data_IF_864563809849
#
_entry.id   IF_864563809849
#
_cell.length_a   1.000
_cell.length_b   1.000
_cell.length_c   1.000
_cell.angle_alpha   90.00
_cell.angle_beta   90.00
_cell.angle_gamma   90.00
#
_symmetry.space_group_name_H-M   'P 1'
#
loop_
_entity.id
_entity.type
_entity.pdbx_description
1 polymer ?
#
# COMPACT_ATOMS: atom_id res chain seq x y z
N UNK A 1 82.52 9.53 31.81
CA UNK A 1 82.11 10.45 31.08
C UNK A 1 82.57 10.46 30.17
N UNK A 2 82.38 10.02 28.56
CA UNK A 2 80.79 9.80 27.91
C UNK A 2 80.90 9.31 26.82
N UNK A 3 80.84 8.05 26.31
CA UNK A 3 79.44 7.55 25.86
C UNK A 3 79.33 8.13 24.39
N UNK A 4 79.31 7.18 23.55
CA UNK A 4 77.56 7.50 22.45
C UNK A 4 78.19 8.98 21.35
N UNK A 5 79.39 8.67 20.63
CA UNK A 5 78.65 9.39 19.42
C UNK A 5 79.25 8.18 17.86
N UNK A 6 80.28 7.14 18.20
CA UNK A 6 80.87 6.00 16.68
C UNK A 6 80.56 4.84 17.29
N UNK A 7 79.48 4.41 17.17
CA UNK A 7 79.01 3.08 16.59
C UNK A 7 77.96 2.98 16.04
N UNK A 8 77.16 2.24 15.02
CA UNK A 8 77.67 1.43 13.91
C UNK A 8 77.24 1.88 12.73
N UNK A 9 78.05 1.87 11.54
CA UNK A 9 77.30 1.53 10.39
C UNK A 9 77.39 0.23 10.39
N UNK A 10 75.88 -0.53 9.59
CA UNK A 10 75.78 -1.49 8.85
C UNK A 10 74.73 -1.60 8.87
N UNK A 11 73.67 -1.76 7.62
CA UNK A 11 72.86 -2.62 7.58
C UNK A 11 71.12 -1.86 6.61
N UNK A 12 71.44 -1.93 5.38
CA UNK A 12 70.15 -2.79 4.44
C UNK A 12 69.14 -2.97 4.62
N UNK A 13 68.14 -2.63 4.80
CA UNK A 13 67.01 -3.38 4.74
C UNK A 13 65.57 -2.13 4.24
N UNK A 14 65.28 -1.63 2.84
CA UNK A 14 64.40 -1.14 2.53
C UNK A 14 63.05 -1.84 2.07
N UNK A 15 62.52 -2.90 3.22
CA UNK A 15 61.47 -3.26 3.25
C UNK A 15 60.26 -2.34 3.74
N UNK A 16 59.46 -1.95 2.88
CA UNK A 16 58.29 -1.41 2.98
C UNK A 16 57.40 -1.69 3.28
N UNK A 17 56.48 -1.07 4.24
CA UNK A 17 55.45 -1.44 4.91
C UNK A 17 54.77 -2.93 4.10
N UNK A 18 54.71 -3.94 4.85
CA UNK A 18 53.99 -5.05 4.07
C UNK A 18 52.66 -4.66 4.06
N UNK A 19 52.09 -4.43 2.94
CA UNK A 19 50.92 -4.44 2.63
C UNK A 19 49.72 -5.76 3.23
N UNK A 20 49.00 -5.56 4.83
CA UNK A 20 48.25 -6.51 5.16
C UNK A 20 46.99 -6.94 4.38
N UNK A 21 46.68 -8.15 3.59
CA UNK A 21 45.61 -8.41 2.32
C UNK A 21 44.58 -7.49 3.56
N UNK A 22 44.14 -6.65 2.21
CA UNK A 22 42.44 -6.54 2.53
C UNK A 22 41.87 -7.35 3.34
N UNK A 23 40.79 -7.18 4.11
CA UNK A 23 40.34 -8.03 3.90
C UNK A 23 38.70 -7.97 3.47
N UNK A 24 38.00 -9.23 2.82
CA UNK A 24 37.17 -8.85 1.69
C UNK A 24 36.01 -7.98 1.77
N UNK A 25 35.96 -7.54 1.39
CA UNK A 25 34.73 -6.75 1.84
C UNK A 25 33.32 -7.08 1.77
N UNK A 26 32.57 -6.65 3.52
CA UNK A 26 31.50 -7.15 3.91
C UNK A 26 30.60 -8.25 3.03
N UNK A 27 30.48 -8.98 2.48
CA UNK A 27 29.18 -10.13 2.16
C UNK A 27 28.10 -9.01 2.08
N UNK A 28 27.78 -9.24 0.82
CA UNK A 28 27.20 -8.22 0.28
C UNK A 28 25.95 -8.74 0.99
N UNK A 29 24.65 -8.19 0.56
CA UNK A 29 23.25 -8.47 2.24
C UNK A 29 22.71 -9.51 1.26
N UNK A 30 21.89 -10.51 1.93
CA UNK A 30 21.58 -11.95 1.76
C UNK A 30 20.41 -11.69 0.86
N UNK A 31 19.63 -10.20 0.56
CA UNK A 31 18.44 -9.97 -0.16
C UNK A 31 19.41 -9.16 -1.70
N UNK A 32 19.12 -10.07 -3.01
CA UNK A 32 19.49 -9.72 -3.77
C UNK A 32 17.99 -9.23 -4.89
N UNK A 33 16.75 -9.57 -4.13
CA UNK A 33 15.74 -8.52 -5.00
C UNK A 33 15.07 -7.20 -4.06
N UNK A 34 14.48 -6.41 -4.53
CA UNK A 34 14.00 -5.15 -3.76
C UNK A 34 12.72 -5.30 -3.88
N UNK A 35 11.88 -4.52 -2.87
CA UNK A 35 10.41 -4.72 -3.05
C UNK A 35 9.79 -3.62 -2.51
N UNK A 36 9.93 -1.93 -3.39
CA UNK A 36 9.40 -0.60 -2.65
C UNK A 36 8.06 -0.29 -2.26
N UNK A 37 7.63 -0.45 -0.91
CA UNK A 37 6.17 0.01 -0.77
C UNK A 37 6.14 1.28 -0.50
N UNK A 38 5.42 2.21 -1.40
CA UNK A 38 5.19 3.30 -1.33
C UNK A 38 3.88 3.51 -0.10
N UNK A 39 4.16 4.72 0.68
CA UNK A 39 3.23 5.40 1.54
C UNK A 39 2.87 6.75 1.22
N UNK A 40 1.84 6.90 1.56
CA UNK A 40 1.83 8.82 1.62
C UNK A 40 0.13 9.18 1.24
N UNK A 41 -0.56 9.95 1.70
CA UNK A 41 -2.21 10.65 1.62
C UNK A 41 -2.42 10.88 -0.16
N UNK A 42 -3.54 11.06 -0.24
CA UNK A 42 -3.84 11.20 -1.57
C UNK A 42 -3.26 12.40 -1.81
N UNK A 43 -2.59 12.97 -3.08
CA UNK A 43 -2.30 14.26 -3.79
C UNK A 43 -0.79 14.74 -2.99
N UNK A 44 -0.10 13.60 -1.96
CA UNK A 44 1.42 13.99 -1.32
C UNK A 44 2.39 13.64 -2.29
N UNK A 45 2.22 12.74 -3.57
CA UNK A 45 3.21 13.11 -4.73
C UNK A 45 3.70 11.69 -4.88
N UNK A 46 2.85 10.18 -4.41
CA UNK A 46 3.59 9.32 -4.31
C UNK A 46 3.45 8.41 -5.59
N UNK A 47 3.11 9.03 -6.56
CA UNK A 47 3.59 8.44 -8.17
C UNK A 47 4.20 9.28 -8.99
N UNK A 48 4.71 10.80 -8.54
CA UNK A 48 5.64 11.30 -8.73
C UNK A 48 6.75 10.00 -8.05
N UNK A 49 7.00 10.08 -6.86
CA UNK A 49 7.92 9.13 -6.55
C UNK A 49 8.41 7.91 -7.60
N UNK A 50 6.99 7.45 -7.82
CA UNK A 50 7.14 6.11 -8.31
C UNK A 50 7.76 6.16 -9.55
N UNK A 51 7.52 7.09 -10.44
CA UNK A 51 7.95 7.40 -11.37
C UNK A 51 9.49 7.62 -11.85
N UNK A 52 10.12 8.36 -10.16
CA UNK A 52 11.17 8.83 -10.34
C UNK A 52 12.13 7.35 -10.49
N UNK A 53 11.42 6.95 -9.28
CA UNK A 53 12.32 5.59 -9.13
C UNK A 53 12.17 4.24 -10.54
N UNK A 54 10.81 4.55 -11.46
CA UNK A 54 10.78 3.92 -12.50
C UNK A 54 12.42 4.12 -13.87
N UNK A 55 12.42 5.82 -13.64
CA UNK A 55 13.64 6.28 -14.13
C UNK A 55 14.68 5.85 -13.82
N UNK A 56 14.97 5.31 -12.47
CA UNK A 56 16.07 4.75 -11.89
C UNK A 56 16.50 3.06 -12.38
N UNK A 57 15.38 2.55 -12.57
CA UNK A 57 14.96 1.37 -12.57
C UNK A 57 14.12 0.51 -14.00
N UNK A 58 14.30 0.95 -14.84
CA UNK A 58 13.80 1.35 -16.20
C UNK A 58 12.43 -0.34 -16.69
N UNK A 59 12.85 -0.87 -15.69
CA UNK A 59 12.37 -2.38 -16.04
C UNK A 59 11.37 -2.71 -14.66
N UNK A 60 12.01 -1.98 -13.80
CA UNK A 60 10.89 -2.44 -12.28
C UNK A 60 9.18 -2.23 -12.56
N UNK A 61 8.51 -2.80 -12.76
CA UNK A 61 6.70 -2.95 -12.31
C UNK A 61 6.37 -2.35 -11.19
N UNK A 62 5.30 -0.93 -11.85
CA UNK A 62 4.45 -0.25 -11.08
C UNK A 62 3.73 -0.97 -10.71
N UNK A 63 3.07 -1.21 -9.89
CA UNK A 63 1.98 -2.06 -9.17
C UNK A 63 0.75 -1.03 -8.67
N UNK A 64 -0.34 -0.90 -9.02
CA UNK A 64 -1.11 -0.10 -8.06
C UNK A 64 -2.60 -0.75 -7.46
N UNK A 65 -3.10 -0.16 -6.78
CA UNK A 65 -4.84 -0.82 -6.80
C UNK A 65 -5.64 -0.43 -7.53
N UNK A 66 -5.03 1.49 -7.68
CA UNK A 66 -5.93 2.39 -7.96
C UNK A 66 -6.20 1.71 -9.90
N UNK A 67 -5.31 1.04 -10.41
CA UNK A 67 -5.10 0.18 -12.15
C UNK A 67 -6.19 -0.47 -12.29
N UNK A 68 -6.83 -0.88 -11.10
CA UNK A 68 -8.12 -2.14 -11.51
C UNK A 68 -9.27 -0.86 -12.23
N UNK A 69 -9.60 0.01 -11.29
CA UNK A 69 -10.26 1.00 -11.32
C UNK A 69 -9.92 2.32 -12.93
N UNK A 70 -8.88 1.63 -13.81
CA UNK A 70 -9.25 2.12 -15.05
C UNK A 70 -9.28 1.62 -15.82
N UNK A 71 -10.25 2.26 -16.76
CA UNK A 71 -11.01 1.44 -18.01
C UNK A 71 -10.38 1.90 -19.24
N UNK A 72 -11.06 0.47 -20.49
CA UNK A 72 -10.25 1.22 -21.43
C UNK A 72 -9.99 1.92 -22.01
N UNK A 73 -10.66 3.00 -22.29
CA UNK A 73 -10.51 4.75 -22.50
C UNK A 73 -10.04 5.10 -21.37
N UNK A 74 -9.30 4.70 -20.34
CA UNK A 74 -7.80 5.24 -19.25
C UNK A 74 -8.65 5.79 -18.97
N UNK A 75 -10.02 5.96 -18.22
CA UNK A 75 -10.57 7.06 -17.59
C UNK A 75 -10.94 6.40 -16.17
N UNK A 76 -11.05 6.70 -15.09
CA UNK A 76 -10.71 6.39 -13.44
C UNK A 76 -12.32 6.74 -12.95
N UNK A 77 -12.75 5.13 -13.06
CA UNK A 77 -13.55 4.85 -12.16
C UNK A 77 -13.90 4.35 -11.11
N UNK A 78 -14.35 5.17 -9.76
CA UNK A 78 -14.09 3.95 -8.36
C UNK A 78 -15.32 3.68 -7.73
N UNK A 79 -15.09 2.36 -7.59
CA UNK A 79 -16.17 1.85 -7.09
C UNK A 79 -15.46 0.97 -6.10
N UNK A 80 -16.23 1.17 -4.50
CA UNK A 80 -16.24 0.66 -3.32
C UNK A 80 -16.46 -0.61 -3.44
N UNK A 81 -17.46 -1.21 -3.66
CA UNK A 81 -17.48 -2.36 -3.86
C UNK A 81 -16.65 -3.25 -4.34
N UNK A 82 -16.02 -3.08 -5.36
CA UNK A 82 -14.94 -3.73 -5.87
C UNK A 82 -13.91 -3.52 -5.21
N UNK A 83 -13.29 -2.14 -4.18
CA UNK A 83 -12.27 -2.39 -3.59
C UNK A 83 -11.53 -3.89 -2.78
N UNK A 84 -12.04 -4.91 -2.45
CA UNK A 84 -11.58 -5.88 -2.07
C UNK A 84 -11.23 -6.98 -2.96
N UNK A 85 -12.14 -6.81 -4.25
CA UNK A 85 -11.33 -7.42 -5.38
C UNK A 85 -10.17 -6.94 -6.20
N UNK A 86 -9.83 -5.48 -6.47
CA UNK A 86 -8.61 -5.10 -6.58
C UNK A 86 -7.48 -5.22 -5.76
N UNK A 87 -7.86 -5.11 -4.62
CA UNK A 87 -6.59 -5.13 -3.56
C UNK A 87 -6.27 -7.19 -3.78
N UNK A 88 -7.38 -7.80 -4.11
CA UNK A 88 -7.12 -8.78 -4.25
C UNK A 88 -6.12 -8.93 -5.93
N UNK A 89 -6.37 -8.80 -6.71
CA UNK A 89 -5.99 -8.78 -8.04
C UNK A 89 -4.63 -7.94 -8.20
N UNK A 90 -4.66 -6.90 -7.32
CA UNK A 90 -3.03 -6.06 -7.12
C UNK A 90 -2.30 -7.14 -6.09
N UNK A 91 -2.42 -7.77 -5.06
CA UNK A 91 -1.58 -8.97 -4.98
C UNK A 91 -1.22 -9.83 -5.59
N UNK A 92 -2.46 -10.68 -6.34
CA UNK A 92 -1.70 -11.48 -7.48
C UNK A 92 -1.02 -10.99 -8.59
N UNK A 93 -0.57 -9.90 -9.03
CA UNK A 93 0.22 -8.91 -9.85
C UNK A 93 1.25 -9.53 -9.45
N UNK A 94 1.72 -8.47 -7.78
CA UNK A 94 2.85 -8.70 -7.02
C UNK A 94 3.06 -10.06 -6.79
N UNK A 95 2.40 -10.74 -6.49
CA UNK A 95 3.30 -12.33 -6.17
C UNK A 95 3.75 -12.93 -7.88
N UNK A 96 3.18 -13.08 -8.54
CA UNK A 96 3.63 -13.09 -10.45
C UNK A 96 4.85 -12.52 -10.21
N UNK A 97 4.67 -11.38 -9.91
CA UNK A 97 6.29 -10.22 -10.49
C UNK A 97 7.13 -11.22 -9.37
N UNK A 98 6.69 -11.29 -8.10
CA UNK A 98 8.21 -11.61 -7.46
C UNK A 98 8.65 -13.31 -7.71
N UNK A 99 7.68 -14.17 -8.20
CA UNK A 99 7.89 -15.83 -8.44
C UNK A 99 8.45 -15.05 -9.68
N UNK A 100 8.43 -14.22 -10.61
CA UNK A 100 9.51 -14.42 -11.99
C UNK A 100 10.81 -13.67 -11.68
N UNK A 101 11.01 -13.41 -10.38
CA UNK A 101 12.29 -12.44 -10.14
C UNK A 101 12.26 -11.46 -10.78
N UNK A 102 11.31 -10.42 -10.87
CA UNK A 102 11.06 -8.76 -11.04
C UNK A 102 11.66 -8.39 -10.17
N UNK A 103 13.03 -7.58 -10.39
CA UNK A 103 13.25 -6.65 -9.16
C UNK A 103 14.15 -5.32 -9.97
N UNK A 104 13.63 -4.16 -9.07
CA UNK A 104 12.97 -3.86 -8.08
C UNK A 104 11.56 -3.76 -8.72
N UNK A 105 10.90 -3.97 -7.53
CA UNK A 105 9.05 -4.20 -7.76
C UNK A 105 8.71 -2.66 -7.17
N UNK A 106 7.96 -2.05 -7.71
CA UNK A 106 7.70 -0.51 -6.88
C UNK A 106 5.38 -1.22 -6.47
N UNK A 107 5.53 -0.81 -5.34
CA UNK A 107 3.38 -0.88 -5.09
C UNK A 107 3.38 0.62 -4.57
N UNK A 108 2.64 1.02 -5.21
CA UNK A 108 2.40 2.83 -5.33
C UNK A 108 0.69 2.50 -5.03
N UNK A 109 0.90 2.64 -3.79
CA UNK A 109 -0.69 2.42 -3.05
C UNK A 109 -0.39 3.54 -2.04
N UNK A 110 -1.35 3.88 -0.99
CA UNK A 110 -1.70 4.84 -0.11
C UNK A 110 -1.05 4.40 1.25
N UNK A 111 -1.17 3.10 1.55
CA UNK A 111 -0.79 2.32 2.37
C UNK A 111 -0.91 2.80 3.63
N UNK A 112 -1.43 3.49 4.37
CA UNK A 112 -2.09 4.15 5.61
C UNK A 112 -2.02 3.69 6.93
N UNK A 113 -1.94 2.73 6.72
CA UNK A 113 -2.22 1.44 7.87
C UNK A 113 -1.26 0.13 7.64
N UNK A 114 -0.14 -0.20 8.47
CA UNK A 114 0.57 -1.63 8.54
C UNK A 114 0.07 -2.22 8.16
N UNK A 115 -1.37 -2.89 8.10
CA UNK A 115 -2.06 -4.50 7.68
C UNK A 115 -1.96 -4.08 6.16
N UNK A 116 -2.63 -2.89 5.71
CA UNK A 116 -2.28 -2.87 3.95
C UNK A 116 -1.16 -3.75 3.79
N UNK A 117 0.28 -3.36 3.88
CA UNK A 117 1.02 -3.80 3.84
C UNK A 117 1.49 -5.21 3.72
N UNK A 118 0.88 -5.68 4.82
CA UNK A 118 1.36 -7.05 5.18
C UNK A 118 1.49 -8.09 4.56
N UNK A 119 0.24 -7.97 3.45
CA UNK A 119 0.44 -9.28 2.16
C UNK A 119 1.51 -8.91 1.35
N UNK A 120 2.09 -7.89 1.37
CA UNK A 120 3.34 -7.50 0.63
C UNK A 120 4.86 -8.19 1.27
N UNK A 121 4.65 -8.01 2.69
CA UNK A 121 5.99 -7.98 3.26
C UNK A 121 5.90 -9.67 3.48
N UNK A 122 4.84 -10.37 3.68
CA UNK A 122 4.56 -11.93 3.69
C UNK A 122 4.99 -12.59 2.60
N UNK A 123 4.64 -11.98 0.92
CA UNK A 123 5.19 -12.72 -0.38
C UNK A 123 6.29 -11.78 -0.44
N UNK A 124 7.39 -10.70 0.26
CA UNK A 124 8.56 -10.42 0.09
C UNK A 124 9.50 -11.49 1.00
N UNK A 125 9.10 -11.60 2.07
CA UNK A 125 10.00 -12.93 2.45
C UNK A 125 9.93 -13.85 1.86
N UNK A 126 8.72 -14.54 1.49
CA UNK A 126 8.39 -16.19 0.25
C UNK A 126 9.51 -16.30 -0.33
N UNK A 127 9.59 -15.20 -0.74
CA UNK A 127 10.31 -14.81 -2.42
C UNK A 127 11.43 -14.13 -1.73
N UNK A 128 12.50 -14.06 -0.99
CA UNK A 128 13.47 -13.63 -0.27
C UNK A 128 13.89 -12.00 -1.25
N UNK A 129 13.05 -11.47 -1.00
CA UNK A 129 12.57 -9.62 -1.27
C UNK A 129 12.71 -9.11 -0.03
N UNK A 130 13.96 -8.05 -0.21
CA UNK A 130 14.13 -7.18 1.01
C UNK A 130 13.00 -6.05 0.70
N UNK A 131 12.66 -5.62 1.56
CA UNK A 131 10.91 -4.64 1.94
C UNK A 131 11.52 -3.25 2.30
N UNK A 132 11.17 -2.36 1.38
CA UNK A 132 11.42 -0.95 1.50
C UNK A 132 10.49 -0.07 1.65
N UNK A 133 10.48 0.71 2.36
CA UNK A 133 9.25 1.56 2.75
C UNK A 133 9.76 3.10 2.02
N UNK A 134 8.98 3.50 1.61
CA UNK A 134 9.34 4.99 0.89
C UNK A 134 7.85 5.79 0.79
N UNK A 135 8.27 7.02 1.34
CA UNK A 135 7.41 8.06 1.38
C UNK A 135 7.52 9.38 0.46
N UNK A 136 6.92 9.46 -0.45
CA UNK A 136 7.23 11.40 -0.62
C UNK A 136 7.80 12.32 0.02
N UNK A 137 8.86 12.86 -0.33
CA UNK A 137 9.87 13.89 0.16
C UNK A 137 9.03 15.41 -0.15
N UNK A 138 7.65 15.28 -0.34
CA UNK A 138 7.08 16.46 -0.03
C UNK A 138 7.11 17.85 0.69
N UNK A 139 6.81 18.98 0.82
CA UNK A 139 7.03 19.88 1.86
C UNK A 139 5.05 19.87 2.07
N UNK A 140 4.39 19.82 1.36
CA UNK A 140 2.74 19.22 1.85
C UNK A 140 2.45 18.01 1.81
N UNK A 141 3.27 16.99 1.90
CA UNK A 141 3.00 15.69 2.00
C UNK A 141 1.82 15.41 3.32
N UNK A 142 1.48 16.16 4.55
CA UNK A 142 0.38 15.71 5.22
C UNK A 142 -0.18 17.23 5.70
N UNK A 143 -0.11 18.43 4.48
CA UNK A 143 -1.25 19.52 4.72
C UNK A 143 -2.60 19.00 3.98
N UNK A 144 -3.42 19.01 4.59
CA UNK A 144 -4.65 18.76 4.18
C UNK A 144 -5.31 19.31 2.87
N UNK A 145 -5.36 20.15 2.98
CA UNK A 145 -5.78 21.87 1.95
C UNK A 145 -5.00 21.66 0.65
N UNK A 146 -3.67 21.41 0.70
CA UNK A 146 -3.04 21.46 -0.53
C UNK A 146 -2.88 19.92 -1.37
N UNK A 147 -3.50 18.91 -0.42
CA UNK A 147 -3.64 17.24 -0.65
C UNK A 147 -4.96 17.32 -1.29
N UNK A 148 -5.72 18.03 -1.22
CA UNK A 148 -7.24 17.92 -1.08
C UNK A 148 -6.78 18.77 -2.82
N UNK A 149 -6.19 19.96 -2.71
CA UNK A 149 -6.34 20.79 -4.37
C UNK A 149 -5.48 19.37 -5.00
N UNK A 150 -4.76 19.29 -4.79
CA UNK A 150 -3.65 18.23 -5.66
C UNK A 150 -4.05 16.78 -6.15
N UNK A 151 -5.15 16.29 -5.37
CA UNK A 151 -4.88 15.21 -5.47
C UNK A 151 -5.80 14.91 -7.29
N UNK A 152 -5.74 13.97 -7.80
CA UNK A 152 -6.27 13.29 -9.40
C UNK A 152 -7.49 12.48 -9.24
N UNK A 153 -7.58 12.14 -7.60
CA UNK A 153 -8.43 11.08 -7.89
C UNK A 153 -10.38 11.45 -6.94
N UNK A 154 -9.96 13.03 -7.11
CA UNK A 154 -11.14 13.45 -6.61
C UNK A 154 -11.54 13.03 -5.23
N UNK A 155 -10.54 12.64 -3.90
CA UNK A 155 -11.02 12.46 -2.84
C UNK A 155 -11.29 13.33 -2.11
N UNK A 156 -12.16 13.20 -1.30
CA UNK A 156 -12.73 14.48 -0.65
C UNK A 156 -12.26 14.85 0.62
N UNK A 157 -11.50 16.17 1.03
CA UNK A 157 -10.90 17.19 1.77
C UNK A 157 -11.02 16.20 3.12
N UNK A 158 -12.18 15.60 3.64
CA UNK A 158 -12.77 15.33 4.91
C UNK A 158 -12.04 13.98 5.20
N UNK A 159 -12.05 13.12 3.98
CA UNK A 159 -11.69 11.60 3.62
C UNK A 159 -10.22 12.05 3.62
N UNK A 160 -9.65 12.83 3.42
CA UNK A 160 -8.05 13.04 3.36
C UNK A 160 -7.47 13.45 5.12
N UNK A 161 -8.34 13.98 5.72
CA UNK A 161 -8.17 14.16 6.88
C UNK A 161 -8.45 12.93 7.94
N UNK A 162 -9.07 12.26 7.76
CA UNK A 162 -9.69 11.23 7.80
C UNK A 162 -8.03 10.13 7.98
N UNK A 163 -8.02 9.98 7.07
CA UNK A 163 -6.36 8.81 6.70
C UNK A 163 -5.74 9.47 6.75
N UNK A 164 -5.43 11.19 7.24
CA UNK A 164 -3.53 11.65 7.92
C UNK A 164 -4.05 11.22 9.36
N UNK A 165 -5.29 11.41 10.15
CA UNK A 165 -5.47 10.77 11.59
C UNK A 165 -5.08 9.62 11.57
N UNK A 166 -5.22 8.80 10.63
CA UNK A 166 -5.29 7.11 10.36
C UNK A 166 -3.53 6.95 9.93
N UNK A 167 -3.25 7.90 9.65
CA UNK A 167 -1.37 7.80 8.95
C UNK A 167 -0.85 7.20 10.11
N UNK A 168 -0.09 6.03 9.82
CA UNK A 168 0.67 5.07 10.80
C UNK A 168 1.93 5.86 10.54
N UNK A 169 2.77 5.94 11.60
CA UNK A 169 4.41 6.32 11.55
C UNK A 169 5.60 5.51 11.94
N UNK A 170 6.44 6.03 11.71
CA UNK A 170 7.80 5.28 11.78
C UNK A 170 7.33 3.47 11.86
N UNK A 171 6.94 3.31 10.80
CA UNK A 171 6.67 1.49 10.38
C UNK A 171 7.98 0.81 10.35
N UNK A 172 8.28 -0.59 11.32
CA UNK A 172 9.40 -1.45 10.43
C UNK A 172 8.66 -2.76 9.76
N UNK A 173 9.40 -3.44 9.41
CA UNK A 173 8.98 -4.45 8.62
C UNK A 173 8.31 -5.55 9.82
N UNK A 174 9.05 -5.34 11.00
CA UNK A 174 8.56 -5.97 12.24
C UNK A 174 6.81 -6.19 12.22
N UNK A 175 6.67 -4.42 12.28
CA UNK A 175 5.67 -4.26 12.89
C UNK A 175 4.50 -4.26 12.10
N UNK A 176 4.97 -4.17 10.59
CA UNK A 176 4.06 -4.91 9.60
C UNK A 176 3.62 -5.95 9.60
N UNK A 177 4.08 -7.28 9.85
CA UNK A 177 3.90 -8.55 9.58
C UNK A 177 3.20 -8.95 10.89
N UNK A 178 3.43 -7.72 12.15
CA UNK A 178 2.30 -8.32 13.33
C UNK A 178 0.92 -7.80 13.48
N UNK A 179 0.78 -6.62 12.30
CA UNK A 179 -0.24 -6.10 12.25
C UNK A 179 -1.26 -6.90 12.00
N UNK A 180 -2.80 -6.20 12.12
CA UNK A 180 -3.90 -6.73 11.98
C UNK A 180 -5.03 -5.71 11.89
N UNK A 181 -5.74 -6.45 10.69
CA UNK A 181 -7.01 -5.68 10.31
C UNK A 181 -7.79 -4.95 11.72
N UNK A 182 -8.41 -3.82 12.20
CA UNK A 182 -9.08 -3.72 13.16
C UNK A 182 -10.92 -4.16 12.73
N UNK A 183 -11.11 -5.47 12.68
CA UNK A 183 -12.51 -5.34 12.38
C UNK A 183 -13.46 -4.41 13.56
N UNK A 184 -14.01 -3.35 12.84
CA UNK A 184 -14.81 -2.81 13.99
C UNK A 184 -16.44 -3.11 13.52
N UNK A 185 -16.92 -4.22 14.46
CA UNK A 185 -17.95 -4.77 14.92
C UNK A 185 -19.10 -3.65 14.46
N UNK A 186 -19.72 -3.61 13.69
CA UNK A 186 -20.58 -2.55 14.15
C UNK A 186 -21.72 -2.91 15.34
N UNK A 187 -21.83 -2.60 16.68
CA UNK A 187 -22.56 -3.08 17.56
C UNK A 187 -23.70 -2.23 17.48
N UNK A 188 -24.46 -2.77 16.54
CA UNK A 188 -26.44 -2.39 16.71
C UNK A 188 -26.83 -2.68 18.35
N UNK A 189 -26.27 -1.63 18.91
CA UNK A 189 -27.08 -1.46 20.27
C UNK A 189 -28.29 -1.99 20.80
N UNK A 190 -28.26 -3.29 21.23
CA UNK A 190 -29.54 -3.48 22.00
C UNK A 190 -29.53 -2.92 23.48
N UNK A 191 -30.70 -1.76 23.11
CA UNK A 191 -30.95 -1.26 25.29
C UNK A 191 -31.33 -2.81 25.13
N UNK A 192 -30.84 -3.30 26.46
CA UNK A 192 -31.81 -4.03 27.44
C UNK A 192 -32.04 -3.58 28.74
N UNK A 193 -33.26 -2.52 28.22
CA UNK A 193 -33.87 -2.03 29.40
C UNK A 193 -35.34 -3.13 30.26
N UNK A 194 -34.88 -3.25 31.24
CA UNK A 194 -36.14 -4.14 32.17
C UNK A 194 -37.42 -3.68 32.46
N UNK A 195 -38.02 -4.05 32.14
CA UNK A 195 -39.56 -3.54 32.71
C UNK A 195 -40.25 -4.81 32.70
N UNK A 196 -41.04 -4.97 33.93
CA UNK A 196 -42.18 -5.93 34.61
C UNK A 196 -43.98 -5.69 34.02
N UNK A 197 -44.38 -6.71 34.12
CA UNK A 197 -45.84 -6.69 34.08
C UNK A 197 -46.83 -7.00 33.48
N UNK A 198 -47.32 -8.45 33.45
CA UNK A 198 -49.28 -8.76 33.21
C UNK A 198 -49.84 -7.92 32.77
N UNK A 199 -50.76 -8.52 31.89
CA UNK A 199 -52.20 -9.10 31.66
C UNK A 199 -52.95 -9.93 30.26
N UNK A 200 -53.69 -11.05 30.72
CA UNK A 200 -54.29 -12.11 29.70
C UNK A 200 -55.06 -11.48 28.76
N UNK A 201 -55.49 -11.86 27.27
CA UNK A 201 -56.65 -12.06 27.02
C UNK A 201 -56.91 -12.29 25.15
N UNK A 202 -56.98 -14.01 24.70
CA UNK A 202 -58.65 -14.36 23.67
C UNK A 202 -57.57 -14.07 22.04
N UNK A 203 -57.87 -15.25 21.60
CA UNK A 203 -57.72 -15.86 20.60
C UNK A 203 -58.95 -15.33 19.77
N UNK A 204 -59.36 -15.90 18.47
CA UNK A 204 -58.03 -16.71 17.22
C UNK A 204 -59.16 -15.76 15.97
N UNK A 205 -58.39 -16.44 15.08
CA UNK A 205 -58.45 -17.25 13.87
C UNK A 205 -58.16 -16.64 12.34
N UNK A 206 -57.69 -17.53 11.48
CA UNK A 206 -57.81 -18.21 9.96
C UNK A 206 -56.43 -17.67 9.28
N UNK A 207 -56.00 -18.50 8.44
CA UNK A 207 -55.40 -18.66 7.45
C UNK A 207 -56.12 -17.80 6.54
N UNK A 208 -55.03 -17.86 5.22
CA UNK A 208 -55.03 -18.13 3.89
C UNK A 208 -53.50 -18.13 3.44
N UNK A 209 -53.49 -19.33 2.32
CA UNK A 209 -52.70 -19.43 1.33
C UNK A 209 -52.54 -18.29 0.13
N UNK A 210 -51.33 -17.73 -0.52
CA UNK A 210 -51.26 -18.73 -2.02
C UNK A 210 -50.01 -17.19 -2.07
N UNK A 211 -49.36 -17.68 -3.22
CA UNK A 211 -47.93 -17.07 -3.88
C UNK A 211 -48.76 -16.50 -5.16
N UNK A 212 -47.57 -16.22 -6.14
CA UNK A 212 -47.29 -15.27 -7.38
C UNK A 212 -47.35 -13.96 -7.49
N UNK A 213 -46.65 -13.19 -7.86
CA UNK A 213 -45.74 -13.86 -9.22
C UNK A 213 -44.96 -12.47 -9.45
N UNK A 214 -44.43 -13.04 -10.48
CA UNK A 214 -42.98 -12.27 -11.02
C UNK A 214 -43.34 -11.05 -12.06
N UNK A 215 -43.04 -9.74 -11.83
CA UNK A 215 -43.05 -9.33 -13.46
C UNK A 215 -41.65 -8.44 -13.33
N UNK A 216 -40.96 -7.95 -14.46
CA UNK A 216 -40.07 -7.36 -15.29
C UNK A 216 -40.45 -5.83 -15.46
N UNK A 217 -39.97 -5.05 -15.38
CA UNK A 217 -40.28 -3.90 -16.62
C UNK A 217 -38.98 -3.90 -17.39
N UNK A 218 -39.96 -3.89 -18.52
CA UNK A 218 -38.70 -3.66 -20.16
C UNK A 218 -39.74 -2.36 -20.67
N UNK A 219 -37.77 -1.51 -20.22
CA UNK A 219 -38.68 -0.18 -21.78
C UNK A 219 -39.42 0.29 -22.43
N UNK A 220 -39.53 1.69 -22.47
CA UNK A 220 -39.89 2.14 -23.73
C UNK A 220 -38.87 3.22 -23.98
N UNK A 221 -38.13 3.26 -24.80
CA UNK A 221 -37.57 4.59 -26.32
C UNK A 221 -38.96 5.75 -26.43
N UNK A 222 -39.11 6.75 -26.54
CA UNK A 222 -38.97 7.71 -27.46
C UNK A 222 -38.67 9.19 -27.29
N UNK A 223 -37.97 9.74 -28.63
CA UNK A 223 -37.50 10.71 -28.96
C UNK A 223 -36.59 11.61 -28.58
N UNK A 224 -35.71 12.43 -29.10
CA UNK A 224 -35.32 12.86 -30.50
C UNK A 224 -34.66 14.10 -30.53
N UNK A 225 -33.85 14.81 -31.45
CA UNK A 225 -33.05 14.37 -32.58
C UNK A 225 -32.31 15.94 -32.10
N UNK A 226 -30.81 14.96 -33.44
CA UNK A 226 -30.22 16.25 -34.22
C UNK A 226 -29.53 17.58 -33.92
N UNK A 227 -28.50 17.44 -34.06
CA UNK A 227 -27.61 18.52 -34.46
C UNK A 227 -26.29 18.39 -34.44
N UNK A 228 -25.41 17.92 -35.36
CA UNK A 228 -24.41 18.87 -36.18
C UNK A 228 -23.20 19.60 -35.25
N UNK A 229 -22.14 19.69 -35.32
CA UNK A 229 -20.87 19.05 -36.05
C UNK A 229 -19.63 19.84 -36.04
N UNK A 230 -18.18 19.54 -36.80
CA UNK A 230 -16.85 19.33 -36.48
C UNK A 230 -16.33 19.18 -35.47
#
# INVERSE_FOLDING_TARGET
MDERLLRSFGGLSLRGPRRQPRAPPPARPRFQRQLYLLRGLPGSGKSTLARHLKRDFPNAPILSTDDFFITEDGTYVFNQDLLEEAHKWNHKRARKAMKKGKSPIIIDNTNIHAWEMKPYAIMALENDYEVIFREPDTRWKFNVGELARRNSHGVPREKIQRMKEQYEHDLTFHAVLHSEKTTTKCNSGQNTSSNTGTHVNTQPAQSNRRAHGNTRYTRDNFRGGFYGGF
#
